data_IF_438598952039
#
_entry.id   IF_438598952039
#
_cell.length_a   1.000
_cell.length_b   1.000
_cell.length_c   1.000
_cell.angle_alpha   90.00
_cell.angle_beta   90.00
_cell.angle_gamma   90.00
#
_symmetry.space_group_name_H-M   'P 1'
#
loop_
_entity.id
_entity.type
_entity.pdbx_description
1 polymer ?
#
# COMPACT_ATOMS: atom_id res chain seq x y z
N UNK A 1 16.80 1.75 33.83
CA UNK A 1 15.95 2.75 34.96
C UNK A 1 15.04 2.10 33.28
N UNK A 2 13.97 1.00 33.15
CA UNK A 2 12.71 1.36 32.35
C UNK A 2 11.83 1.88 32.44
N UNK A 3 11.50 3.39 32.30
CA UNK A 3 10.32 4.31 32.36
C UNK A 3 9.55 3.58 31.48
N UNK A 4 8.98 2.73 32.07
CA UNK A 4 7.50 2.59 31.34
C UNK A 4 6.17 3.26 31.18
N UNK A 5 6.33 4.96 30.50
CA UNK A 5 5.26 5.95 30.31
C UNK A 5 4.05 5.18 30.21
N UNK A 6 3.50 4.22 30.30
CA UNK A 6 2.28 3.36 30.18
C UNK A 6 1.37 4.83 29.52
N UNK A 7 1.26 4.95 28.57
CA UNK A 7 0.61 5.90 27.65
C UNK A 7 -1.00 5.75 27.95
N UNK A 8 -1.96 6.02 28.04
CA UNK A 8 -3.46 6.01 28.20
C UNK A 8 -4.25 5.64 26.22
N UNK A 9 -3.25 5.70 25.47
CA UNK A 9 -3.54 5.28 24.04
C UNK A 9 -4.06 3.79 23.86
N UNK A 10 -4.89 3.57 24.00
CA UNK A 10 -5.02 1.99 23.83
C UNK A 10 -4.71 1.84 22.17
N UNK A 11 -4.76 1.02 21.22
CA UNK A 11 -4.12 1.17 20.16
C UNK A 11 -4.89 -0.24 19.68
N UNK A 12 -5.36 -0.77 18.37
CA UNK A 12 -5.93 -1.83 17.97
C UNK A 12 -4.90 -2.83 17.72
N UNK A 13 -5.20 -4.18 17.57
CA UNK A 13 -4.16 -4.78 17.41
C UNK A 13 -4.30 -5.16 15.84
N UNK A 14 -2.86 -5.17 15.10
CA UNK A 14 -2.44 -5.53 14.05
C UNK A 14 -3.35 -6.32 12.83
N UNK A 15 -3.72 -6.24 12.06
CA UNK A 15 -4.70 -7.33 10.89
C UNK A 15 -3.54 -7.97 10.02
N UNK A 16 -3.40 -9.20 9.95
CA UNK A 16 -2.66 -9.76 8.82
C UNK A 16 -2.90 -9.12 7.01
N UNK A 17 -1.90 -8.63 6.87
CA UNK A 17 -1.47 -8.24 5.96
C UNK A 17 -1.89 -6.58 5.65
N UNK A 18 -2.09 -5.52 6.68
CA UNK A 18 -2.38 -4.77 7.18
C UNK A 18 -1.24 -3.72 6.74
N UNK A 19 -1.03 -2.34 6.08
CA UNK A 19 -0.53 -2.02 6.07
C UNK A 19 0.08 -0.68 7.52
N UNK A 20 1.32 -0.31 7.68
CA UNK A 20 1.80 0.99 8.37
C UNK A 20 0.83 2.06 8.68
N UNK A 21 -0.01 2.69 7.41
CA UNK A 21 -0.66 3.60 7.16
C UNK A 21 -2.43 2.82 7.59
N UNK A 22 -2.83 1.52 7.63
CA UNK A 22 -3.94 1.27 7.78
C UNK A 22 -4.35 1.17 9.65
N UNK A 23 -2.50 0.91 9.90
CA UNK A 23 -2.34 0.59 11.75
C UNK A 23 -2.73 2.09 12.38
N UNK A 24 -1.76 2.72 11.32
CA UNK A 24 -2.19 4.17 12.28
C UNK A 24 -3.04 4.90 11.99
N UNK A 25 -4.19 4.86 10.89
CA UNK A 25 -5.08 5.11 10.37
C UNK A 25 -6.24 4.76 11.86
N UNK A 26 -6.71 3.64 12.15
CA UNK A 26 -7.69 2.54 12.69
C UNK A 26 -7.18 3.36 14.62
N UNK A 27 -5.85 3.52 14.75
CA UNK A 27 -5.72 4.55 15.94
C UNK A 27 -5.91 5.60 15.85
N UNK A 28 -6.28 6.49 14.94
CA UNK A 28 -6.51 7.84 14.58
C UNK A 28 -7.91 7.66 15.24
N UNK A 29 -8.32 7.16 14.21
CA UNK A 29 -9.69 6.74 14.37
C UNK A 29 -10.41 6.22 15.31
N UNK A 30 -10.06 5.53 16.51
CA UNK A 30 -9.92 4.97 17.90
C UNK A 30 -9.99 5.84 18.90
N UNK A 31 -9.45 6.66 18.40
CA UNK A 31 -8.91 7.97 19.47
C UNK A 31 -9.92 9.71 18.77
N UNK A 32 -10.78 9.68 17.59
CA UNK A 32 -11.10 10.68 17.00
C UNK A 32 -10.29 11.32 16.79
N UNK A 33 -8.82 11.98 16.45
CA UNK A 33 -8.30 11.94 16.18
C UNK A 33 -7.53 12.43 14.51
N UNK A 34 -6.71 13.45 14.12
CA UNK A 34 -5.55 13.51 13.00
C UNK A 34 -4.40 12.49 13.05
N UNK A 35 -4.26 11.52 12.40
CA UNK A 35 -2.77 10.88 12.43
C UNK A 35 -1.95 11.92 12.74
N UNK A 36 -2.04 13.30 12.40
CA UNK A 36 -0.77 13.88 12.62
C UNK A 36 -0.98 14.94 14.16
N UNK A 37 -2.45 14.78 14.77
CA UNK A 37 -2.38 15.05 16.04
C UNK A 37 -1.86 13.85 17.36
N UNK A 38 -2.65 12.31 16.57
CA UNK A 38 -1.94 11.69 17.46
C UNK A 38 -0.28 11.45 17.55
N UNK A 39 0.27 11.79 16.27
CA UNK A 39 1.49 11.55 16.14
C UNK A 39 2.23 12.25 17.04
N UNK A 40 2.20 14.02 16.94
CA UNK A 40 2.21 15.08 17.69
C UNK A 40 2.42 14.75 19.36
N UNK A 41 1.05 14.06 19.71
CA UNK A 41 0.70 13.51 21.64
C UNK A 41 2.05 12.48 21.97
N UNK A 42 2.74 11.82 21.00
CA UNK A 42 4.00 10.83 21.14
C UNK A 42 5.43 11.67 20.41
N UNK A 43 5.43 12.64 20.53
CA UNK A 43 6.58 13.84 20.24
C UNK A 43 6.98 13.19 19.00
N UNK A 44 6.39 12.63 17.81
CA UNK A 44 6.72 12.35 16.85
C UNK A 44 6.27 13.87 15.93
N UNK A 45 7.19 14.62 15.50
CA UNK A 45 7.27 15.56 14.89
C UNK A 45 6.73 15.84 13.50
N UNK A 46 7.59 15.06 12.10
CA UNK A 46 7.12 14.90 11.29
C UNK A 46 7.43 13.23 10.43
N UNK A 47 5.62 12.54 9.88
CA UNK A 47 6.08 11.95 9.04
C UNK A 47 5.61 12.01 7.73
N UNK A 48 6.17 11.30 7.16
CA UNK A 48 5.78 11.84 5.57
C UNK A 48 4.87 10.74 4.58
N UNK A 49 5.31 10.15 4.24
CA UNK A 49 4.52 8.76 4.05
C UNK A 49 4.47 7.21 5.01
N UNK A 50 3.75 7.23 6.27
CA UNK A 50 4.04 6.37 6.82
C UNK A 50 4.51 4.98 6.48
N UNK A 51 4.43 4.41 5.67
CA UNK A 51 4.57 3.10 5.01
C UNK A 51 5.92 2.77 4.37
N UNK A 52 6.66 4.11 4.58
CA UNK A 52 8.09 4.08 4.14
C UNK A 52 9.58 5.18 4.38
N UNK A 53 8.74 6.18 5.56
CA UNK A 53 9.45 6.89 6.43
C UNK A 53 9.00 6.40 7.79
N UNK A 54 8.45 5.43 8.26
CA UNK A 54 8.65 5.19 9.60
C UNK A 54 9.81 3.99 9.83
N UNK A 55 10.94 5.04 10.48
CA UNK A 55 12.02 4.19 10.70
C UNK A 55 11.60 3.85 12.38
N UNK A 56 13.02 1.98 12.76
CA UNK A 56 12.55 1.55 13.45
C UNK A 56 12.70 2.42 14.88
N UNK A 57 13.23 3.50 15.49
CA UNK A 57 13.00 4.38 16.20
C UNK A 57 11.33 5.14 16.31
N UNK A 58 11.00 5.60 15.28
CA UNK A 58 9.60 5.61 15.21
C UNK A 58 8.64 4.99 15.49
N UNK A 59 8.97 3.81 15.39
CA UNK A 59 8.06 2.70 15.71
C UNK A 59 8.19 1.84 17.06
N UNK A 60 9.18 2.15 17.82
CA UNK A 60 9.84 1.51 19.16
C UNK A 60 8.96 2.70 19.96
N UNK A 61 8.93 4.47 19.44
CA UNK A 61 8.06 5.18 20.39
C UNK A 61 7.02 5.03 19.73
N UNK A 62 6.30 4.39 18.91
CA UNK A 62 4.59 4.26 19.04
C UNK A 62 4.08 3.00 19.75
N UNK A 63 4.95 2.16 19.97
CA UNK A 63 4.82 1.02 20.47
C UNK A 63 4.60 1.08 22.02
N UNK A 64 6.14 2.34 22.73
CA UNK A 64 6.14 1.95 23.94
C UNK A 64 4.64 3.42 24.64
N UNK A 65 4.19 4.22 23.28
CA UNK A 65 3.07 4.72 23.52
C UNK A 65 1.87 4.34 23.46
N UNK A 66 1.71 3.39 22.93
CA UNK A 66 0.34 2.62 23.35
C UNK A 66 0.71 1.15 23.92
N UNK A 67 -0.76 0.28 24.03
CA UNK A 67 -0.87 -0.87 24.97
C UNK A 67 -0.53 -2.34 24.02
N UNK A 68 0.31 -2.11 22.90
CA UNK A 68 0.45 -3.28 22.15
C UNK A 68 2.27 -3.48 22.10
N UNK A 69 2.10 -5.17 21.76
CA UNK A 69 3.36 -5.78 22.47
C UNK A 69 3.90 -5.20 21.02
N UNK A 70 5.62 -4.95 21.28
CA UNK A 70 6.43 -5.06 19.86
C UNK A 70 6.64 -6.09 18.35
N UNK A 71 6.30 -7.34 19.17
CA UNK A 71 5.91 -8.75 18.51
C UNK A 71 4.73 -8.62 17.44
N UNK A 72 3.85 -7.83 17.71
CA UNK A 72 2.72 -7.79 17.03
C UNK A 72 2.23 -6.74 15.99
N UNK A 73 3.43 -5.81 16.04
CA UNK A 73 3.94 -4.85 14.91
C UNK A 73 5.27 -5.04 14.32
N UNK A 74 6.04 -5.43 14.42
CA UNK A 74 7.28 -6.47 13.94
C UNK A 74 7.08 -6.20 12.14
N UNK A 75 5.91 -6.67 12.16
CA UNK A 75 6.05 -6.67 10.67
C UNK A 75 5.27 -5.69 9.61
N UNK A 76 4.67 -4.72 10.51
CA UNK A 76 4.75 -3.12 9.97
C UNK A 76 5.78 -2.62 9.76
N UNK A 77 6.62 -2.72 10.65
CA UNK A 77 8.41 -1.65 10.59
C UNK A 77 8.86 -2.26 9.36
N UNK A 78 8.95 -3.65 8.81
CA UNK A 78 9.75 -4.11 7.58
C UNK A 78 8.89 -4.12 6.27
N UNK A 79 7.96 -4.00 6.36
CA UNK A 79 7.23 -4.59 5.06
C UNK A 79 7.29 -3.77 3.55
N UNK A 80 7.67 -2.79 3.80
CA UNK A 80 8.22 -1.66 2.91
C UNK A 80 9.86 -1.27 2.71
N UNK A 81 10.38 -2.53 3.31
CA UNK A 81 11.75 -2.31 3.59
C UNK A 81 12.64 -1.82 2.40
N UNK A 82 12.21 -2.98 1.23
CA UNK A 82 12.78 -2.52 -0.07
C UNK A 82 12.52 -1.89 -1.16
N UNK A 83 11.23 -1.10 -0.70
CA UNK A 83 10.66 -0.36 -1.22
C UNK A 83 11.20 1.54 -1.18
N UNK A 84 11.53 1.77 0.20
CA UNK A 84 11.76 2.92 1.12
C UNK A 84 12.77 3.58 0.51
N UNK A 85 13.59 3.34 -0.28
CA UNK A 85 14.65 4.38 -1.15
C UNK A 85 13.84 5.56 -2.34
N UNK A 86 14.02 6.45 -2.50
CA UNK A 86 13.74 7.74 -3.34
C UNK A 86 13.20 6.85 -4.44
N UNK A 87 14.66 6.22 -5.08
CA UNK A 87 14.21 5.37 -6.55
C UNK A 87 12.73 4.87 -6.56
N UNK A 88 12.30 4.41 -5.64
CA UNK A 88 11.07 3.24 -5.54
C UNK A 88 10.23 3.81 -5.57
N UNK A 89 9.86 4.90 -5.16
CA UNK A 89 8.35 5.70 -4.41
C UNK A 89 7.79 6.10 -6.14
N UNK A 90 7.78 6.12 -7.36
CA UNK A 90 7.40 5.49 -8.39
C UNK A 90 6.23 4.62 -8.47
N UNK A 91 6.81 3.24 -8.10
CA UNK A 91 5.75 2.22 -7.58
C UNK A 91 4.66 1.90 -6.62
N UNK A 92 4.91 3.08 -5.80
CA UNK A 92 3.71 3.16 -4.61
C UNK A 92 3.55 4.45 -5.31
N UNK A 93 1.42 4.51 -4.89
CA UNK A 93 0.70 5.04 -5.62
C UNK A 93 0.53 6.18 -5.05
N UNK A 94 0.13 7.96 -5.51
CA UNK A 94 0.79 9.29 -5.23
C UNK A 94 -1.05 8.84 -5.85
N UNK A 95 -1.44 10.42 -4.90
CA UNK A 95 -2.21 11.13 -5.67
C UNK A 95 -1.79 12.24 -6.41
N UNK A 96 -2.25 13.14 -7.40
CA UNK A 96 -2.08 14.37 -7.86
C UNK A 96 -1.40 15.26 -7.19
N UNK A 97 -1.66 15.36 -5.77
CA UNK A 97 -0.60 16.64 -4.98
C UNK A 97 0.93 15.59 -4.64
N UNK A 98 0.96 14.34 -5.41
CA UNK A 98 2.04 13.51 -4.72
C UNK A 98 2.24 13.29 -3.35
N UNK A 99 1.05 13.05 -2.80
CA UNK A 99 0.81 12.71 -1.06
C UNK A 99 0.38 11.32 -1.36
N UNK A 100 1.18 10.15 -0.40
CA UNK A 100 0.92 8.62 -0.28
C UNK A 100 -0.48 8.83 -0.34
N UNK A 101 -1.20 7.72 -1.23
CA UNK A 101 -2.35 7.08 -1.16
C UNK A 101 -2.33 5.68 -1.43
N UNK A 102 -3.86 5.63 -1.65
CA UNK A 102 -4.41 3.95 -1.91
C UNK A 102 -5.24 3.63 -2.76
N UNK A 103 -4.85 2.57 -3.20
CA UNK A 103 -6.45 2.12 -3.93
C UNK A 103 -6.79 1.63 -2.65
N UNK A 104 -8.49 1.09 -3.26
CA UNK A 104 -9.31 0.86 -2.91
C UNK A 104 -10.41 -0.38 -3.50
N UNK A 105 -11.18 -1.45 -3.17
CA UNK A 105 -12.00 -2.04 -3.50
C UNK A 105 -13.52 -2.01 -2.14
N UNK A 106 -14.39 -1.21 -3.44
CA UNK A 106 -15.61 -0.73 -2.26
C UNK A 106 -16.45 -2.46 -1.80
N UNK A 107 -16.64 -2.98 -2.33
CA UNK A 107 -16.68 -4.67 -1.80
C UNK A 107 -15.97 -5.27 -0.73
N UNK A 108 -14.79 -5.13 -0.91
CA UNK A 108 -13.68 -5.73 0.20
C UNK A 108 -14.06 -5.06 1.46
N UNK A 109 -13.81 -3.20 0.94
CA UNK A 109 -14.51 -2.55 2.33
C UNK A 109 -15.33 -2.61 2.91
N UNK A 110 -16.62 -3.32 2.26
CA UNK A 110 -17.79 -3.82 2.47
C UNK A 110 -17.89 -5.59 3.38
N UNK A 111 -16.74 -6.22 2.98
CA UNK A 111 -17.10 -7.23 3.38
C UNK A 111 -15.89 -7.58 4.79
N UNK A 112 -15.21 -6.37 4.89
CA UNK A 112 -14.27 -6.40 6.06
C UNK A 112 -15.05 -6.58 7.08
N UNK A 113 -14.69 -7.21 8.58
CA UNK A 113 -15.07 -7.01 9.68
C UNK A 113 -14.75 -5.69 10.28
N UNK A 114 -13.31 -5.63 9.68
CA UNK A 114 -12.94 -3.93 9.94
C UNK A 114 -12.45 -4.15 9.21
N UNK A 115 -12.45 -2.77 8.67
CA UNK A 115 -11.90 -2.58 7.33
C UNK A 115 -10.39 -1.92 7.29
N UNK A 116 -9.59 -2.02 6.65
CA UNK A 116 -7.64 -1.82 6.93
C UNK A 116 -7.15 -1.57 5.44
N UNK A 117 -6.74 -0.96 5.55
CA UNK A 117 -5.96 -0.37 4.36
C UNK A 117 -4.48 -2.07 3.97
N UNK A 118 -4.94 -2.43 3.11
CA UNK A 118 -3.77 -3.71 2.47
C UNK A 118 -2.45 -3.43 2.36
N UNK A 119 -1.52 -4.15 2.15
CA UNK A 119 -0.40 -3.80 1.92
C UNK A 119 -0.33 -3.75 0.04
N UNK A 120 -0.92 -4.69 -0.60
CA UNK A 120 -1.07 -4.56 -1.84
C UNK A 120 -1.94 -3.70 -2.37
N UNK A 121 -2.37 -3.08 -1.93
CA UNK A 121 -3.65 -1.70 -2.69
C UNK A 121 -2.26 -0.40 -2.96
N UNK A 122 -1.10 -0.08 -1.96
CA UNK A 122 -0.28 0.50 -1.84
C UNK A 122 0.42 0.90 -3.43
N UNK A 123 0.35 -0.01 -4.22
CA UNK A 123 1.18 -0.37 -5.20
C UNK A 123 0.26 0.57 -6.68
N UNK A 124 1.58 0.95 -7.16
CA UNK A 124 0.52 1.79 -8.59
C UNK A 124 -0.16 0.57 -9.70
N UNK A 125 0.49 -0.40 -9.80
CA UNK A 125 -0.21 -1.20 -10.86
C UNK A 125 -1.00 -2.20 -9.69
N UNK A 126 -1.42 -1.97 -8.54
CA UNK A 126 -2.70 -3.01 -8.07
C UNK A 126 -3.88 -2.63 -8.96
N UNK A 127 -4.36 -2.74 -10.03
CA UNK A 127 -6.15 -2.18 -10.70
C UNK A 127 -6.83 -2.80 -10.42
N UNK A 128 -6.41 -4.28 -10.33
CA UNK A 128 -7.72 -4.59 -10.31
C UNK A 128 -8.25 -5.80 -8.53
N UNK A 129 -9.18 -5.96 -8.07
CA UNK A 129 -9.24 -6.39 -6.85
C UNK A 129 -9.40 -7.96 -7.33
N UNK A 130 -8.42 -8.89 -6.68
CA UNK A 130 -8.77 -10.04 -7.42
C UNK A 130 -9.59 -11.12 -6.56
N UNK A 131 -10.18 -10.67 -5.48
CA UNK A 131 -11.12 -11.30 -4.37
C UNK A 131 -12.81 -11.32 -5.90
N UNK A 132 -12.67 -9.98 -5.96
CA UNK A 132 -14.05 -9.29 -6.64
C UNK A 132 -14.06 -8.92 -8.10
N UNK A 133 -13.20 -9.16 -8.71
CA UNK A 133 -12.50 -8.79 -10.12
C UNK A 133 -13.25 -7.72 -10.67
N UNK A 134 -13.07 -6.41 -9.58
CA UNK A 134 -13.41 -5.34 -9.98
C UNK A 134 -12.13 -4.17 -10.47
N UNK A 135 -12.35 -3.07 -11.56
CA UNK A 135 -11.46 -2.48 -11.28
C UNK A 135 -10.97 -1.86 -9.62
N UNK A 136 -10.12 -1.56 -9.28
CA UNK A 136 -9.67 -0.60 -8.13
C UNK A 136 -9.99 0.73 -8.33
N UNK A 137 -10.88 0.75 -7.30
CA UNK A 137 -10.86 2.82 -6.84
C UNK A 137 -10.02 3.68 -5.89
N UNK A 138 -10.05 4.75 -6.66
CA UNK A 138 -8.86 5.41 -5.61
C UNK A 138 -9.14 7.00 -5.43
N UNK A 139 -10.36 7.05 -5.52
CA UNK A 139 -11.05 8.39 -5.36
C UNK A 139 -12.33 8.23 -4.87
N UNK A 140 -12.75 9.45 -3.87
CA UNK A 140 -14.26 8.81 -3.75
C UNK A 140 -15.09 9.39 -4.54
N UNK A 141 -16.12 8.91 -5.01
CA UNK A 141 -17.30 9.10 -6.18
C UNK A 141 -17.68 10.21 -5.64
N UNK A 142 -18.20 10.95 -4.29
CA UNK A 142 -18.91 11.79 -4.32
C UNK A 142 -18.10 13.25 -4.36
N UNK A 143 -17.21 13.54 -3.77
CA UNK A 143 -16.23 14.54 -3.40
C UNK A 143 -14.61 14.03 -4.01
N UNK A 144 -14.52 13.38 -5.27
CA UNK A 144 -13.32 13.13 -5.70
C UNK A 144 -11.51 13.00 -5.07
N UNK A 145 -11.93 13.26 -3.66
CA UNK A 145 -10.69 12.92 -2.83
C UNK A 145 -9.85 11.83 -2.94
N UNK A 146 -8.60 11.77 -3.12
CA UNK A 146 -8.16 10.52 -3.27
C UNK A 146 -7.96 9.84 -1.79
N UNK A 147 -8.32 8.63 -1.55
CA UNK A 147 -7.69 7.63 -0.60
C UNK A 147 -6.93 8.18 0.15
N UNK A 148 -6.28 8.99 0.91
CA UNK A 148 -4.85 9.10 1.85
C UNK A 148 -4.19 7.69 2.82
N UNK A 149 -3.22 7.66 2.50
CA UNK A 149 -2.52 7.11 3.57
C UNK A 149 -2.73 7.08 4.97
N UNK A 150 -2.44 8.82 5.54
CA UNK A 150 -2.52 9.50 6.57
C UNK A 150 -4.37 10.27 6.57
N UNK A 151 -4.46 10.36 7.78
CA UNK A 151 -5.91 10.57 8.11
C UNK A 151 -5.58 12.04 8.15
N UNK A 152 -6.54 12.94 7.47
CA UNK A 152 -6.06 14.72 7.58
C UNK A 152 -7.25 14.69 8.93
N UNK A 153 -7.14 16.40 9.31
CA UNK A 153 -7.83 16.45 10.65
C UNK A 153 -8.69 16.91 10.02
N UNK A 154 -9.89 16.72 10.57
CA UNK A 154 -11.36 17.04 10.34
C UNK A 154 -12.31 17.23 11.34
N UNK A 155 -13.55 18.00 11.38
CA UNK A 155 -14.67 18.46 12.82
C UNK A 155 -15.04 17.16 13.19
N UNK A 156 -15.47 16.30 12.08
CA UNK A 156 -16.20 14.82 12.55
C UNK A 156 -15.15 14.16 11.56
N UNK A 157 -15.45 12.60 12.34
CA UNK A 157 -14.93 11.36 11.96
C UNK A 157 -15.53 10.61 11.34
N UNK A 158 -15.52 10.11 10.58
CA UNK A 158 -16.59 8.57 9.87
C UNK A 158 -15.80 7.60 11.09
N UNK A 159 -16.96 6.66 11.66
CA UNK A 159 -16.78 5.24 12.66
C UNK A 159 -15.42 4.84 12.06
N UNK A 160 -14.94 4.44 10.68
CA UNK A 160 -13.61 3.77 10.01
C UNK A 160 -13.18 4.00 8.45
N UNK A 161 -12.83 3.20 8.26
CA UNK A 161 -12.25 3.41 6.81
C UNK A 161 -13.19 3.08 5.51
N UNK A 162 -14.34 2.50 5.88
CA UNK A 162 -15.77 2.91 4.82
C UNK A 162 -16.16 4.58 4.56
N UNK A 163 -15.75 5.25 5.37
CA UNK A 163 -16.14 6.55 5.33
C UNK A 163 -14.47 7.34 4.78
N UNK A 164 -15.23 7.78 3.50
CA UNK A 164 -14.50 9.02 3.33
C UNK A 164 -13.97 9.82 4.10
N UNK A 165 -12.46 10.20 3.92
CA UNK A 165 -11.48 11.36 4.90
C UNK A 165 -12.30 12.62 4.81
N UNK A 166 -12.59 12.66 3.52
CA UNK A 166 -12.88 14.19 3.27
C UNK A 166 -14.39 14.89 3.52
N UNK A 167 -15.20 14.07 2.94
CA UNK A 167 -16.74 14.11 2.58
C UNK A 167 -18.23 13.54 3.75
N UNK A 168 -16.93 12.42 4.16
CA UNK A 168 -17.47 11.02 5.42
C UNK A 168 -18.76 10.11 3.94
N UNK A 169 -18.81 10.46 3.00
CA UNK A 169 -19.58 9.60 2.45
C UNK A 169 -18.85 8.44 2.27
N UNK A 170 -19.87 7.10 1.90
CA UNK A 170 -19.72 5.57 2.28
C UNK A 170 -18.59 5.12 1.26
N UNK A 171 -17.97 4.86 1.14
CA UNK A 171 -16.79 4.25 0.18
C UNK A 171 -17.46 2.85 -0.32
N UNK A 172 -18.21 2.28 0.14
CA UNK A 172 -18.40 1.07 0.40
C UNK A 172 -19.80 1.09 -0.82
N UNK A 173 -20.58 1.74 -0.69
CA UNK A 173 -21.19 2.41 -2.14
C UNK A 173 -20.86 3.22 -3.41
N UNK A 174 -19.71 2.92 -3.72
CA UNK A 174 -18.92 3.53 -4.82
C UNK A 174 -19.16 2.56 -5.61
N UNK A 175 -19.63 2.85 -7.21
CA UNK A 175 -20.08 2.06 -8.52
C UNK A 175 -18.29 1.17 -9.14
N UNK A 176 -18.67 0.11 -9.30
CA UNK A 176 -17.85 -1.22 -9.44
C UNK A 176 -18.01 -1.32 -10.37
N UNK A 177 -16.51 -1.58 -11.89
CA UNK A 177 -16.38 -1.71 -13.10
C UNK A 177 -15.53 -3.38 -12.57
N UNK A 178 -16.67 -4.00 -13.38
CA UNK A 178 -15.93 -5.76 -13.09
C UNK A 178 -15.69 -5.59 -14.48
N UNK A 179 -14.57 -6.90 -14.97
CA UNK A 179 -13.48 -7.08 -15.60
C UNK A 179 -14.00 -8.68 -15.98
N UNK A 180 -13.83 -8.93 -17.16
CA UNK A 180 -14.27 -10.60 -17.41
C UNK A 180 -13.58 -11.27 -17.08
N UNK A 181 -13.43 -12.91 -16.39
CA UNK A 181 -12.88 -13.67 -15.83
C UNK A 181 -11.15 -13.57 -16.44
N UNK A 182 -11.68 -14.25 -17.88
CA UNK A 182 -10.35 -14.15 -18.80
C UNK A 182 -9.41 -13.40 -18.76
N UNK A 183 -9.84 -12.42 -18.71
CA UNK A 183 -8.68 -11.04 -18.74
C UNK A 183 -8.12 -10.38 -17.16
N UNK A 184 -9.22 -11.26 -16.34
CA UNK A 184 -8.90 -10.88 -14.67
C UNK A 184 -7.50 -11.97 -14.46
N UNK A 185 -7.45 -13.10 -14.71
CA UNK A 185 -6.75 -13.96 -13.98
C UNK A 185 -4.96 -13.56 -14.37
N UNK A 186 -4.86 -13.11 -16.10
CA UNK A 186 -3.20 -12.83 -15.95
C UNK A 186 -2.70 -11.24 -15.87
N UNK A 187 -4.04 -10.66 -15.36
CA UNK A 187 -3.91 -9.49 -14.92
C UNK A 187 -3.19 -9.22 -13.53
N UNK A 188 -3.86 -10.10 -12.64
CA UNK A 188 -4.18 -10.25 -11.09
C UNK A 188 -2.97 -11.17 -10.83
N UNK A 189 -2.34 -11.97 -11.41
CA UNK A 189 -1.33 -12.79 -11.54
C UNK A 189 -0.19 -11.94 -11.54
N UNK A 190 0.06 -11.14 -12.42
CA UNK A 190 1.16 -10.12 -13.10
C UNK A 190 0.78 -8.89 -12.11
N UNK A 191 0.05 -8.38 -11.33
CA UNK A 191 0.13 -7.28 -9.84
C UNK A 191 0.59 -7.89 -8.78
N UNK A 192 0.02 -9.22 -8.38
CA UNK A 192 0.69 -10.32 -7.36
C UNK A 192 2.06 -9.80 -7.79
N UNK A 193 2.29 -10.84 -8.74
CA UNK A 193 3.87 -11.43 -8.84
C UNK A 193 4.72 -9.50 -8.53
N UNK A 194 4.07 -8.55 -9.25
CA UNK A 194 4.78 -7.35 -9.06
C UNK A 194 5.00 -6.80 -7.50
N UNK A 195 4.02 -6.52 -7.06
CA UNK A 195 3.69 -6.76 -5.55
C UNK A 195 4.96 -7.54 -4.65
N UNK A 196 4.75 -8.83 -4.60
CA UNK A 196 5.25 -10.16 -4.46
C UNK A 196 7.05 -9.54 -4.15
N UNK A 197 7.15 -9.35 -5.77
CA UNK A 197 8.69 -8.58 -6.06
C UNK A 197 9.23 -7.62 -5.18
N UNK A 198 8.17 -6.75 -5.31
CA UNK A 198 8.48 -5.67 -4.62
C UNK A 198 9.08 -5.80 -2.89
N UNK A 199 7.98 -6.22 -1.98
CA UNK A 199 7.84 -6.61 -0.78
C UNK A 199 9.10 -7.58 -0.41
N UNK A 200 9.60 -8.55 -1.54
CA UNK A 200 10.59 -9.37 -1.58
C UNK A 200 12.24 -8.91 -1.81
N UNK A 201 12.04 -7.82 -2.33
CA UNK A 201 13.03 -6.93 -2.79
C UNK A 201 14.36 -8.06 -3.65
N UNK A 202 13.48 -8.45 -4.54
CA UNK A 202 13.85 -9.54 -5.46
C UNK A 202 13.16 -10.05 -6.68
N UNK A 203 13.39 -10.66 -7.88
CA UNK A 203 13.02 -11.15 -8.66
C UNK A 203 13.66 -12.13 -9.65
N UNK A 204 13.03 -12.95 -10.55
CA UNK A 204 13.65 -13.40 -11.94
C UNK A 204 13.22 -13.21 -12.96
N UNK A 205 14.03 -13.14 -14.00
CA UNK A 205 13.81 -12.98 -15.79
C UNK A 205 13.86 -14.14 -16.47
N UNK A 206 12.75 -14.65 -17.23
CA UNK A 206 12.99 -15.80 -18.01
C UNK A 206 14.39 -15.61 -19.01
N UNK A 207 15.46 -16.41 -19.06
CA UNK A 207 16.61 -16.30 -19.85
C UNK A 207 17.78 -15.79 -19.26
N UNK A 208 17.47 -14.91 -17.71
CA UNK A 208 18.67 -15.03 -16.67
C UNK A 208 18.16 -16.08 -15.61
N UNK A 209 19.46 -16.64 -15.50
CA UNK A 209 19.24 -17.45 -14.38
C UNK A 209 19.82 -17.09 -13.05
N UNK A 210 20.14 -15.72 -12.63
CA UNK A 210 20.31 -14.84 -11.67
C UNK A 210 19.63 -14.43 -11.53
N UNK A 211 19.08 -14.50 -9.81
CA UNK A 211 18.20 -13.04 -9.39
C UNK A 211 18.92 -11.85 -9.17
N UNK A 212 17.44 -10.89 -9.91
CA UNK A 212 17.50 -9.46 -10.07
C UNK A 212 17.17 -8.65 -8.74
N UNK A 213 18.01 -7.58 -8.55
CA UNK A 213 17.09 -6.69 -7.93
C UNK A 213 16.57 -5.78 -7.97
N UNK A 214 15.48 -5.15 -7.53
CA UNK A 214 14.94 -4.52 -7.69
C UNK A 214 14.93 -3.22 -8.77
N UNK A 215 15.82 -2.49 -8.68
CA UNK A 215 16.40 -1.73 -9.77
C UNK A 215 16.27 -2.07 -11.31
N UNK A 216 16.67 -3.63 -11.76
CA UNK A 216 16.26 -3.67 -12.71
C UNK A 216 15.07 -3.98 -13.25
N UNK A 217 14.61 -4.08 -12.24
CA UNK A 217 13.19 -4.79 -12.76
C UNK A 217 12.24 -3.43 -12.64
N UNK A 218 12.92 -2.47 -12.14
CA UNK A 218 11.30 -0.97 -12.25
C UNK A 218 12.44 -0.57 -13.92
N UNK A 219 14.01 -0.77 -14.03
CA UNK A 219 14.40 -0.61 -15.31
C UNK A 219 13.72 -0.98 -16.48
N UNK A 220 13.39 -2.44 -16.49
CA UNK A 220 12.31 -3.06 -17.75
C UNK A 220 11.15 -2.60 -17.70
N UNK A 221 10.58 -2.49 -16.55
CA UNK A 221 8.21 -1.51 -16.16
C UNK A 221 8.71 -0.12 -17.37
N UNK A 222 10.37 0.70 -17.39
CA UNK A 222 10.14 1.91 -18.43
C UNK A 222 10.23 1.31 -19.49
N UNK A 223 11.25 0.02 -19.83
CA UNK A 223 11.64 0.19 -20.89
C UNK A 223 10.93 -0.55 -21.67
N UNK A 224 9.77 -1.41 -21.24
CA UNK A 224 8.67 -2.10 -21.39
C UNK A 224 7.48 -2.65 -20.76
N UNK A 225 6.67 -4.13 -21.21
CA UNK A 225 6.09 -4.77 -20.76
C UNK A 225 6.38 -5.64 -19.97
N UNK A 226 6.35 -6.03 -18.16
CA UNK A 226 6.01 -7.24 -17.73
C UNK A 226 5.36 -8.31 -17.23
N UNK A 227 5.36 -9.81 -17.28
CA UNK A 227 4.40 -10.84 -17.12
C UNK A 227 4.90 -11.62 -16.31
N UNK A 228 3.73 -11.52 -15.30
CA UNK A 228 4.43 -12.87 -14.46
C UNK A 228 4.33 -14.75 -15.35
N UNK A 229 5.35 -15.30 -15.15
CA UNK A 229 5.98 -16.27 -15.34
C UNK A 229 6.34 -17.76 -14.71
N UNK A 230 5.42 -18.72 -14.82
CA UNK A 230 5.40 -20.16 -14.25
C UNK A 230 4.49 -20.10 -13.08
N UNK A 231 4.24 -20.85 -12.33
CA UNK A 231 2.98 -21.31 -11.34
C UNK A 231 4.01 -21.01 -10.75
N UNK A 232 3.87 -19.70 -9.30
CA UNK A 232 4.69 -19.59 -8.06
C UNK A 232 4.02 -20.07 -7.04
N UNK A 233 5.20 -20.55 -6.02
CA UNK A 233 5.23 -21.06 -4.92
C UNK A 233 5.45 -20.08 -3.97
N UNK A 234 4.54 -19.50 -2.80
CA UNK A 234 4.32 -18.50 -2.40
C UNK A 234 5.35 -18.11 -1.55
N UNK A 235 6.36 -18.97 -1.52
CA UNK A 235 7.97 -18.18 -0.93
C UNK A 235 9.08 -18.21 -1.63
N UNK A 236 8.89 -18.07 -3.10
CA UNK A 236 9.71 -18.18 -4.50
C UNK A 236 9.62 -16.61 -4.75
N UNK A 237 10.70 -15.89 -4.72
CA UNK A 237 10.62 -14.60 -5.38
C UNK A 237 10.17 -14.99 -6.90
N UNK A 238 8.93 -13.91 -6.95
CA UNK A 238 8.30 -14.28 -8.34
C UNK A 238 9.58 -13.91 -9.83
N UNK A 239 8.65 -15.62 -11.15
CA UNK A 239 9.25 -14.74 -12.29
C UNK A 239 8.44 -14.18 -12.88
N UNK A 240 9.33 -13.28 -13.80
CA UNK A 240 8.58 -12.41 -15.13
C UNK A 240 9.51 -12.85 -16.69
N UNK A 241 8.60 -12.49 -17.18
CA UNK A 241 8.92 -12.50 -18.79
C UNK A 241 9.30 -11.03 -18.98
N UNK A 242 9.59 -10.33 -20.47
CA UNK A 242 10.02 -9.36 -20.77
C UNK A 242 9.85 -8.79 -21.88
N UNK A 243 8.93 -8.14 -22.36
CA UNK A 243 8.22 -7.99 -24.00
C UNK A 243 8.82 -6.13 -24.11
N UNK A 244 9.96 -5.42 -24.83
CA UNK A 244 10.01 -4.57 -24.72
C UNK A 244 9.33 -3.81 -25.52
N UNK A 245 9.63 -2.38 -25.62
CA UNK A 245 8.50 -1.41 -26.12
C UNK A 245 9.02 -1.50 -27.94
N UNK A 246 8.52 -1.19 -28.79
CA UNK A 246 8.95 -1.35 -30.47
C UNK A 246 9.37 0.23 -30.11
N UNK A 247 10.94 0.54 -31.03
CA UNK A 247 11.45 1.65 -30.83
C UNK A 247 10.77 1.89 -32.39
N UNK A 248 10.00 2.76 -32.01
CA UNK A 248 9.63 3.77 -33.46
C UNK A 248 10.79 3.90 -34.71
N UNK A 249 10.86 3.27 -35.50
CA UNK A 249 12.20 3.58 -36.26
C UNK A 249 12.21 4.93 -37.15
N UNK A 250 11.10 5.89 -36.80
CA UNK A 250 11.04 7.15 -37.63
C UNK A 250 12.02 8.71 -37.09
N UNK A 251 13.47 7.98 -36.55
CA UNK A 251 14.37 9.17 -36.43
C UNK A 251 15.35 8.58 -36.83
N UNK A 252 15.89 7.47 -37.46
CA UNK A 252 16.83 6.88 -37.92
C UNK A 252 16.89 7.05 -39.73
N UNK A 253 16.00 7.82 -40.33
CA UNK A 253 16.53 8.35 -41.35
C UNK A 253 15.89 10.06 -41.64
N UNK A 254 17.41 10.20 -41.69
CA UNK A 254 17.82 11.34 -42.58
C UNK A 254 18.09 12.41 -41.74
#
# INVERSE_FOLDING_TARGET
MSTTSNSLLLAPDPISGESPSSWLQRLSLMHAVSTRTLLRSMGIRHVGDPDVDLTPHVYSTLVQGTNVSEACVDHLAGIYQHVSEKRYRGILLRDDQRQPAYRFCPQCLAGDEVPFLRVSWRFSDWNICPEHHVRMCYRCATCLSPFPALRPPRRFYGPDLRCCSNCAADLTLHPVNHIADEETAALTKTQRALASAFLLGRCFIKGNPNELPLHYLVTLMGLGHVEAHGRGNSRAAPKFRFFPKKRDRRHLRR
#
